data_IF_679089527293
#
_entry.id   IF_679089527293
#
_cell.length_a   1.000
_cell.length_b   1.000
_cell.length_c   1.000
_cell.angle_alpha   90.00
_cell.angle_beta   90.00
_cell.angle_gamma   90.00
#
_symmetry.space_group_name_H-M   'P 1'
#
loop_
_entity.id
_entity.type
_entity.pdbx_description
1 polymer ?
#
# COMPACT_ATOMS: atom_id res chain seq x y z
N UNK A 1 -12.27 5.17 12.90
CA UNK A 1 -11.43 5.36 11.50
C UNK A 1 -10.87 4.03 10.49
N UNK A 2 -11.76 3.85 9.75
CA UNK A 2 -11.14 2.73 8.84
C UNK A 2 -9.63 2.86 7.96
N UNK A 3 -8.78 2.12 8.82
CA UNK A 3 -7.43 2.34 8.13
C UNK A 3 -6.90 1.50 7.13
N UNK A 4 -7.71 0.45 7.14
CA UNK A 4 -7.38 -0.57 5.90
C UNK A 4 -7.98 0.13 4.95
N UNK A 5 -9.57 0.10 5.03
CA UNK A 5 -10.31 0.59 4.19
C UNK A 5 -9.44 2.07 2.94
N UNK A 6 -9.10 2.90 4.44
CA UNK A 6 -8.36 4.08 3.94
C UNK A 6 -7.02 3.47 2.71
N UNK A 7 -6.24 3.26 3.09
CA UNK A 7 -4.90 2.35 2.39
C UNK A 7 -5.49 1.43 0.82
N UNK A 8 -6.62 0.92 1.07
CA UNK A 8 -7.05 0.03 0.06
C UNK A 8 -7.66 1.09 -1.13
N UNK A 9 -8.32 2.14 -0.73
CA UNK A 9 -8.46 2.93 -1.53
C UNK A 9 -7.71 3.78 -1.87
N UNK A 10 -6.72 4.38 -1.00
CA UNK A 10 -5.38 5.13 -2.28
C UNK A 10 -4.59 3.95 -2.97
N UNK A 11 -4.20 3.06 -2.69
CA UNK A 11 -3.88 2.06 -3.85
C UNK A 11 -4.53 1.67 -4.56
N UNK A 12 -5.49 1.58 -4.76
CA UNK A 12 -6.32 1.24 -5.81
C UNK A 12 -6.55 1.85 -6.83
N UNK A 13 -7.01 3.41 -5.79
CA UNK A 13 -6.78 4.84 -6.84
C UNK A 13 -5.76 5.05 -7.69
N UNK A 14 -4.61 5.02 -7.04
CA UNK A 14 -3.69 4.98 -7.49
C UNK A 14 -3.04 4.22 -9.30
N UNK A 15 -4.07 2.98 -8.94
CA UNK A 15 -3.72 1.71 -10.03
C UNK A 15 -3.10 0.79 -9.49
N UNK A 16 -2.75 0.46 -8.23
CA UNK A 16 -2.16 -0.30 -7.79
C UNK A 16 -3.02 -1.63 -7.12
N UNK A 17 -2.51 -2.98 -7.24
CA UNK A 17 -3.22 -3.69 -6.41
C UNK A 17 -3.17 -3.76 -5.05
N UNK A 18 -4.25 -3.36 -4.03
CA UNK A 18 -4.07 -3.74 -2.56
C UNK A 18 -3.87 -5.34 -2.27
N UNK A 19 -2.74 -5.89 -1.64
CA UNK A 19 -2.51 -7.04 -1.55
C UNK A 19 -3.13 -7.21 0.22
N UNK A 20 -2.44 -6.67 1.11
CA UNK A 20 -2.51 -6.83 2.88
C UNK A 20 -2.05 -5.47 3.62
N UNK A 21 -2.30 -5.03 4.64
CA UNK A 21 -1.99 -3.96 5.66
C UNK A 21 -1.93 -5.34 6.94
N UNK A 22 -0.15 -4.82 7.25
CA UNK A 22 0.29 -5.64 8.50
C UNK A 22 0.67 -4.40 9.56
N UNK A 23 -0.09 -4.44 10.53
CA UNK A 23 0.73 -3.56 11.92
C UNK A 23 2.29 -4.41 12.44
N UNK A 24 3.47 -3.87 12.35
CA UNK A 24 4.73 -4.27 12.91
C UNK A 24 4.74 -3.59 14.07
N UNK A 25 5.92 -4.26 14.73
CA UNK A 25 6.17 -3.51 15.95
C UNK A 25 6.75 -1.86 15.47
N UNK A 26 6.52 -1.14 17.45
CA UNK A 26 7.00 0.21 17.05
C UNK A 26 6.08 1.20 15.82
N UNK A 27 4.72 1.41 15.97
CA UNK A 27 4.04 1.58 14.89
C UNK A 27 4.57 1.88 13.40
N UNK A 28 5.13 0.08 12.58
CA UNK A 28 5.25 0.64 11.75
C UNK A 28 4.36 0.04 10.86
N UNK A 29 3.96 0.62 9.95
CA UNK A 29 2.42 0.05 8.67
C UNK A 29 3.25 -0.78 7.40
N UNK A 30 3.28 -1.89 7.51
CA UNK A 30 3.95 -2.46 6.07
C UNK A 30 2.59 -2.44 5.16
N UNK A 31 2.44 -1.76 3.80
CA UNK A 31 1.62 -2.39 2.69
C UNK A 31 2.09 -3.56 1.93
N UNK A 32 1.20 -4.41 1.79
CA UNK A 32 1.87 -5.18 0.33
C UNK A 32 1.05 -4.55 -0.59
N UNK A 33 1.78 -4.15 -1.87
CA UNK A 33 1.08 -4.21 -3.17
C UNK A 33 1.35 -4.63 -4.17
N UNK A 34 0.65 -5.31 -5.33
CA UNK A 34 1.39 -5.84 -6.43
C UNK A 34 1.35 -4.61 -7.64
N UNK A 35 1.18 -5.16 -8.95
CA UNK A 35 0.74 -5.16 -10.25
C UNK A 35 1.27 -5.75 -11.37
N UNK A 36 0.28 -5.37 -12.34
CA UNK A 36 0.27 -6.95 -13.36
C UNK A 36 2.01 -6.58 -14.19
N UNK A 37 2.81 -5.18 -14.25
CA UNK A 37 3.66 -4.78 -15.24
C UNK A 37 4.66 -5.61 -14.12
N UNK A 38 4.26 -5.95 -12.89
CA UNK A 38 5.77 -5.40 -11.66
C UNK A 38 5.54 -4.34 -10.78
N UNK A 39 6.35 -4.70 -9.61
CA UNK A 39 6.42 -3.62 -8.72
C UNK A 39 7.88 -3.67 -8.49
N UNK A 40 8.32 -2.35 -8.84
CA UNK A 40 9.82 -1.31 -8.29
C UNK A 40 9.98 -0.48 -7.00
N UNK A 41 10.75 -0.52 -6.61
CA UNK A 41 11.21 0.63 -5.36
C UNK A 41 9.77 1.96 -5.51
N UNK A 42 10.22 2.68 -7.16
CA UNK A 42 9.55 3.86 -7.32
C UNK A 42 7.84 4.08 -6.49
N UNK A 43 7.50 2.63 -7.21
CA UNK A 43 5.80 2.60 -6.99
C UNK A 43 5.77 2.31 -5.19
N UNK A 44 6.57 1.69 -4.73
CA UNK A 44 6.67 1.84 -3.10
C UNK A 44 6.45 2.59 -2.78
N UNK A 45 7.40 3.94 -3.31
CA UNK A 45 7.79 5.38 -2.83
C UNK A 45 6.86 5.72 -3.05
N UNK A 46 6.16 5.87 -4.54
CA UNK A 46 5.03 6.58 -4.63
C UNK A 46 3.51 6.32 -4.08
N UNK A 47 3.46 4.77 -3.32
CA UNK A 47 2.37 4.85 -2.33
C UNK A 47 2.50 4.97 -0.73
N UNK A 48 3.87 5.46 -0.69
CA UNK A 48 4.46 6.05 0.64
C UNK A 48 3.98 7.09 0.93
N UNK A 49 3.98 8.13 -0.44
CA UNK A 49 3.71 9.80 -0.37
C UNK A 49 2.40 9.85 -0.08
N UNK A 50 1.48 8.92 -0.43
CA UNK A 50 -0.07 9.73 -0.45
C UNK A 50 -0.80 9.54 0.99
#
# INVERSE_FOLDING_TARGET
MDLVGLVEKTVTGLGYEFVELERAGRGLLRVFIDHSNGIGVEDCATVSHQ
#
